data_IF_097485848171
#
_entry.id   IF_097485848171
#
_cell.length_a   1.000
_cell.length_b   1.000
_cell.length_c   1.000
_cell.angle_alpha   90.00
_cell.angle_beta   90.00
_cell.angle_gamma   90.00
#
_symmetry.space_group_name_H-M   'P 1'
#
loop_
_entity.id
_entity.type
_entity.pdbx_description
1 polymer ?
#
# COMPACT_ATOMS: atom_id res chain seq x y z
N UNK A 1 3.59 -9.87 23.51
CA UNK A 1 3.51 -9.53 21.88
C UNK A 1 2.03 -9.96 21.80
N UNK A 2 1.25 -9.45 21.31
CA UNK A 2 -0.21 -9.40 20.16
C UNK A 2 0.38 -10.04 18.68
N UNK A 3 0.01 -11.51 18.62
CA UNK A 3 0.33 -11.91 17.26
C UNK A 3 -0.36 -11.19 16.06
N UNK A 4 0.16 -10.70 15.74
CA UNK A 4 -0.49 -10.26 14.26
C UNK A 4 -0.99 -11.21 13.14
N UNK A 5 -2.21 -11.25 12.39
CA UNK A 5 -3.18 -12.34 11.80
C UNK A 5 -2.60 -11.67 10.42
N UNK A 6 -2.93 -12.49 9.72
CA UNK A 6 -2.84 -12.75 8.04
C UNK A 6 -4.11 -11.62 7.81
N UNK A 7 -5.24 -11.33 8.30
CA UNK A 7 -6.05 -10.50 8.05
C UNK A 7 -5.40 -9.10 8.35
N UNK A 8 -5.05 -9.09 9.54
CA UNK A 8 -4.32 -7.54 9.68
C UNK A 8 -3.34 -6.90 8.81
N UNK A 9 -2.43 -8.18 7.96
CA UNK A 9 -1.83 -7.62 7.31
C UNK A 9 -2.61 -7.61 5.67
N UNK A 10 -3.70 -8.28 5.60
CA UNK A 10 -4.27 -7.92 4.25
C UNK A 10 -4.99 -6.75 4.11
N UNK A 11 -5.38 -6.39 5.56
CA UNK A 11 -6.22 -4.89 5.66
C UNK A 11 -5.05 -3.36 5.41
N UNK A 12 -4.04 -3.87 6.23
CA UNK A 12 -2.59 -3.04 5.72
C UNK A 12 -2.64 -2.81 3.93
N UNK A 13 -2.00 -4.20 3.28
CA UNK A 13 -2.08 -4.32 2.16
C UNK A 13 -3.06 -3.60 1.18
N UNK A 14 -4.48 -3.81 1.86
CA UNK A 14 -5.72 -2.90 0.88
C UNK A 14 -5.61 -1.54 1.24
N UNK A 15 -4.82 -0.97 2.28
CA UNK A 15 -5.08 0.97 2.37
C UNK A 15 -4.02 1.16 1.94
N UNK A 16 -2.58 0.68 1.99
CA UNK A 16 -1.45 1.15 0.72
C UNK A 16 -1.81 0.85 -0.74
N UNK A 17 -2.61 0.00 -1.06
CA UNK A 17 -3.45 -0.52 -2.71
C UNK A 17 -4.10 0.66 -2.69
N UNK A 18 -4.80 1.01 -1.62
CA UNK A 18 -5.65 2.23 -1.88
C UNK A 18 -4.93 3.80 -2.33
N UNK A 19 -4.28 3.60 -1.52
CA UNK A 19 -3.52 5.38 -1.72
C UNK A 19 -2.47 5.36 -2.80
N UNK A 20 -1.72 4.44 -2.93
CA UNK A 20 -1.17 3.89 -4.45
C UNK A 20 -1.53 4.01 -5.57
N UNK A 21 -2.79 4.01 -5.88
CA UNK A 21 -3.60 3.84 -6.83
C UNK A 21 -4.36 5.27 -6.91
N UNK A 22 -4.09 6.16 -5.52
CA UNK A 22 -4.43 7.24 -5.75
C UNK A 22 -3.32 8.43 -5.89
N UNK A 23 -2.36 7.91 -5.76
CA UNK A 23 -0.68 8.53 -6.04
C UNK A 23 -0.46 8.73 -7.54
N UNK A 24 -0.99 7.29 -8.15
CA UNK A 24 -0.85 7.10 -9.61
C UNK A 24 -1.71 7.95 -10.43
N UNK A 25 -2.80 8.14 -9.72
CA UNK A 25 -3.60 9.27 -10.44
C UNK A 25 -3.35 10.78 -10.84
N UNK A 26 -2.71 11.26 -9.70
CA UNK A 26 -1.44 12.47 -9.26
C UNK A 26 -0.66 12.34 -9.88
N UNK A 27 0.02 11.42 -10.54
CA UNK A 27 1.37 11.21 -11.01
C UNK A 27 1.33 9.99 -12.36
N UNK A 28 0.81 10.50 -12.93
CA UNK A 28 0.59 9.69 -14.42
C UNK A 28 2.06 9.05 -15.17
N UNK A 29 3.65 10.03 -14.43
CA UNK A 29 4.67 9.26 -15.21
C UNK A 29 5.20 7.53 -14.31
N UNK A 30 3.96 7.69 -13.30
CA UNK A 30 3.98 6.05 -12.82
C UNK A 30 3.28 5.22 -13.26
N UNK A 31 2.50 5.12 -14.53
CA UNK A 31 1.47 5.07 -14.95
C UNK A 31 2.40 2.80 -15.64
N UNK A 32 3.48 3.70 -16.37
CA UNK A 32 4.37 2.52 -16.26
C UNK A 32 4.71 1.90 -15.55
N UNK A 33 4.37 1.72 -14.20
CA UNK A 33 5.09 0.69 -13.23
C UNK A 33 3.61 -0.10 -13.31
N UNK A 34 2.86 0.13 -13.90
CA UNK A 34 1.37 -0.84 -13.67
C UNK A 34 1.06 -1.66 -15.02
N UNK A 35 2.53 -2.41 -15.22
CA UNK A 35 2.42 -3.58 -16.26
C UNK A 35 1.57 -4.55 -15.91
N UNK A 36 0.87 -4.85 -17.25
CA UNK A 36 -0.65 -5.80 -16.66
C UNK A 36 0.06 -7.13 -16.26
N UNK A 37 1.32 -7.37 -16.66
CA UNK A 37 2.20 -8.69 -16.29
C UNK A 37 2.71 -8.85 -15.09
N UNK A 38 2.98 -7.51 -13.79
CA UNK A 38 3.22 -7.78 -12.63
C UNK A 38 2.81 -7.17 -11.30
N UNK A 39 3.13 -8.02 -10.33
CA UNK A 39 2.17 -7.93 -9.20
C UNK A 39 3.15 -6.77 -8.44
N UNK A 40 2.07 -5.79 -7.78
CA UNK A 40 2.74 -5.37 -6.93
C UNK A 40 2.52 -5.40 -5.29
N UNK A 41 4.15 -5.19 -5.12
CA UNK A 41 4.41 -6.07 -3.63
C UNK A 41 4.75 -4.51 -2.92
N UNK A 42 4.33 -4.41 -2.25
CA UNK A 42 4.21 -2.76 -0.87
C UNK A 42 5.53 -3.44 0.01
N UNK A 43 6.47 -2.74 0.24
CA UNK A 43 7.29 -2.26 1.01
C UNK A 43 7.76 -1.25 2.09
N UNK A 44 6.71 -1.28 3.02
CA UNK A 44 6.89 0.01 3.95
C UNK A 44 8.17 0.46 4.65
N UNK A 45 8.63 1.25 4.90
CA UNK A 45 10.11 1.07 5.55
C UNK A 45 9.10 1.34 7.31
N UNK A 46 8.21 2.06 7.44
CA UNK A 46 7.78 2.31 8.62
C UNK A 46 6.93 0.91 9.43
N UNK A 47 6.38 0.34 8.49
CA UNK A 47 6.05 -1.31 9.19
C UNK A 47 7.63 -2.20 9.00
N UNK A 48 7.88 -3.15 9.72
CA UNK A 48 9.03 -3.57 9.45
C UNK A 48 8.39 -5.32 9.39
N UNK A 49 7.34 -5.54 10.18
CA UNK A 49 6.63 -6.84 10.18
C UNK A 49 6.09 -7.19 8.95
N UNK A 50 5.13 -6.47 8.45
CA UNK A 50 4.63 -6.30 7.19
C UNK A 50 5.64 -6.01 6.27
N UNK A 51 6.52 -5.31 6.23
CA UNK A 51 7.98 -5.50 4.67
C UNK A 51 8.15 -6.79 4.83
N UNK A 52 8.70 -7.57 6.03
CA UNK A 52 8.97 -9.05 6.02
C UNK A 52 8.34 -9.97 4.92
N UNK A 53 7.01 -9.60 5.97
CA UNK A 53 5.92 -10.59 5.18
C UNK A 53 5.44 -10.53 3.61
N UNK A 54 5.66 -9.56 3.54
CA UNK A 54 5.31 -8.81 1.90
C UNK A 54 6.83 -9.87 0.90
N UNK A 55 8.20 -9.20 1.81
CA UNK A 55 9.02 -9.90 1.20
C UNK A 55 9.08 -11.38 0.82
N UNK A 56 8.43 -11.87 1.95
CA UNK A 56 8.39 -13.48 1.77
C UNK A 56 7.13 -13.84 0.65
N UNK A 57 6.04 -13.45 0.84
CA UNK A 57 4.88 -13.64 -0.25
C UNK A 57 5.52 -13.26 -1.71
N UNK A 58 6.72 -11.94 -2.06
CA UNK A 58 7.04 -11.85 -3.15
C UNK A 58 7.72 -12.97 -3.74
N UNK A 59 8.68 -13.51 -2.87
CA UNK A 59 9.94 -14.58 -3.09
C UNK A 59 8.44 -16.06 -3.41
N UNK A 60 7.51 -15.99 -2.93
CA UNK A 60 6.88 -17.52 -3.18
C UNK A 60 5.73 -17.09 -4.60
N UNK A 61 5.49 -15.82 -5.14
CA UNK A 61 5.03 -15.85 -6.25
C UNK A 61 5.89 -15.84 -7.35
N UNK A 62 7.19 -15.23 -7.33
CA UNK A 62 8.23 -15.68 -7.71
C UNK A 62 9.00 -16.56 -8.47
N UNK A 63 8.74 -17.52 -7.35
CA UNK A 63 9.46 -18.97 -7.07
C UNK A 63 7.99 -19.94 -8.02
N UNK A 64 6.88 -19.27 -8.23
CA UNK A 64 5.80 -20.10 -8.28
C UNK A 64 5.90 -18.95 -9.98
N UNK A 65 6.67 -18.40 -10.65
CA UNK A 65 7.13 -17.75 -11.91
C UNK A 65 6.12 -16.78 -12.23
N UNK A 66 5.39 -15.48 -11.23
CA UNK A 66 4.95 -14.59 -11.22
C UNK A 66 6.13 -13.86 -11.31
N UNK A 67 5.65 -12.57 -12.28
CA UNK A 67 6.46 -11.32 -11.73
C UNK A 67 6.15 -10.48 -11.07
N UNK A 68 6.88 -9.97 -9.94
CA UNK A 68 6.69 -8.87 -8.95
C UNK A 68 7.47 -7.41 -9.11
N UNK A 69 6.59 -6.70 -9.09
CA UNK A 69 7.02 -5.00 -8.68
C UNK A 69 7.35 -4.62 -7.28
N UNK A 70 8.76 -4.32 -6.72
CA UNK A 70 8.44 -3.67 -5.55
C UNK A 70 8.43 -2.05 -5.50
N UNK A 71 7.42 -2.03 -4.56
CA UNK A 71 7.08 -0.64 -4.06
C UNK A 71 7.57 -0.05 -2.85
N UNK A 72 9.08 0.70 -2.54
CA UNK A 72 9.37 1.34 -1.47
C UNK A 72 8.07 2.49 -1.19
N UNK A 73 7.82 2.48 -0.05
CA UNK A 73 6.67 3.17 0.88
C UNK A 73 7.74 3.66 2.03
N UNK A 74 8.44 4.80 2.15
CA UNK A 74 8.72 5.28 2.88
C UNK A 74 8.58 6.29 3.93
N UNK A 75 6.99 6.42 3.60
CA UNK A 75 6.16 6.80 4.70
C UNK A 75 4.51 7.16 4.41
N UNK A 76 3.39 6.96 5.50
CA UNK A 76 2.39 7.91 4.47
C UNK A 76 1.96 8.97 5.04
N UNK A 77 1.69 9.90 4.15
CA UNK A 77 1.24 11.52 4.59
C UNK A 77 0.47 11.52 5.89
N UNK A 78 0.20 12.49 6.65
CA UNK A 78 -0.21 12.58 7.88
C UNK A 78 -2.49 12.32 7.45
N UNK A 79 -3.42 11.89 7.74
CA UNK A 79 -3.89 11.34 7.60
C UNK A 79 -5.15 12.89 7.31
N UNK A 80 -5.58 13.65 5.79
CA UNK A 80 -5.61 14.72 5.64
C UNK A 80 -7.15 15.17 6.64
N UNK A 81 -6.64 15.77 7.83
CA UNK A 81 -7.79 16.25 8.08
C UNK A 81 -8.77 17.17 7.39
N UNK A 82 -10.29 17.36 8.16
CA UNK A 82 -11.39 17.86 7.60
C UNK A 82 -10.97 19.16 6.97
N UNK A 83 -11.56 19.91 5.58
CA UNK A 83 -11.02 20.53 4.64
C UNK A 83 -12.31 22.24 4.89
N UNK A 84 -13.38 21.82 5.49
CA UNK A 84 -14.73 22.11 6.03
C UNK A 84 -14.29 23.48 6.88
N UNK A 85 -14.88 24.88 6.42
CA UNK A 85 -14.59 26.34 6.77
C UNK A 85 -16.08 26.45 7.25
N UNK A 86 -16.15 26.83 8.64
CA UNK A 86 -17.39 27.69 9.08
C UNK A 86 -18.71 26.35 9.13
N UNK A 87 -18.36 25.22 9.36
CA UNK A 87 -19.85 24.22 9.92
C UNK A 87 -20.65 24.71 10.83
N UNK A 88 -22.01 25.16 10.28
CA UNK A 88 -23.58 24.90 11.29
C UNK A 88 -24.20 23.53 10.91
N UNK A 89 -25.01 23.16 11.88
CA UNK A 89 -25.74 21.84 11.79
C UNK A 89 -26.75 22.68 12.45
N UNK A 90 -27.91 22.70 11.49
CA UNK A 90 -29.43 22.95 12.10
C UNK A 90 -30.68 21.88 12.01
N UNK A 91 -30.98 21.89 13.13
CA UNK A 91 -32.12 20.45 13.81
C UNK A 91 -33.45 21.20 12.84
#
# INVERSE_FOLDING_TARGET
MKKITDEEFFMKNSELSTEFSRYVLEHPEMDDILTEDKIAIFLPEFDSKLKEFNVKMAKEIEAEGGKVIYVKVKQLSPKVTSRLVGVEVGV
#
